data_IF_621267994671
#
_entry.id   IF_621267994671
#
_cell.length_a   1.000
_cell.length_b   1.000
_cell.length_c   1.000
_cell.angle_alpha   90.00
_cell.angle_beta   90.00
_cell.angle_gamma   90.00
#
_symmetry.space_group_name_H-M   'P 1'
#
loop_
_entity.id
_entity.type
_entity.pdbx_description
1 polymer ?
#
# COMPACT_ATOMS: atom_id res chain seq x y z
N UNK A 1 15.32 -68.95 26.88
CA UNK A 1 14.41 -67.77 27.23
C UNK A 1 15.14 -66.50 26.81
N UNK A 2 14.75 -65.53 25.86
CA UNK A 2 15.36 -64.73 25.62
C UNK A 2 14.28 -64.02 25.69
N UNK A 3 14.58 -62.55 26.77
CA UNK A 3 13.79 -62.04 26.53
C UNK A 3 13.93 -60.82 25.66
N UNK A 4 12.29 -60.53 24.74
CA UNK A 4 12.60 -59.03 23.79
C UNK A 4 12.00 -57.98 25.11
N UNK A 5 12.25 -56.73 25.16
CA UNK A 5 11.86 -55.73 25.80
C UNK A 5 10.22 -54.99 24.78
N UNK A 6 9.77 -54.91 25.72
CA UNK A 6 7.89 -54.27 25.15
C UNK A 6 8.00 -52.99 24.72
N UNK A 7 7.75 -52.55 23.82
CA UNK A 7 7.99 -51.16 22.77
C UNK A 7 7.37 -50.73 23.26
N UNK A 8 7.01 -49.03 23.50
CA UNK A 8 5.94 -48.21 24.58
C UNK A 8 4.62 -48.21 23.10
N UNK A 9 3.58 -48.14 23.77
CA UNK A 9 2.22 -48.09 23.42
C UNK A 9 2.23 -46.32 22.49
N UNK A 10 2.11 -46.81 21.82
CA UNK A 10 1.74 -44.77 20.72
C UNK A 10 1.28 -43.66 22.32
N UNK A 11 0.06 -43.87 23.09
CA UNK A 11 -0.20 -43.41 23.93
C UNK A 11 0.35 -42.60 24.91
N UNK A 12 1.37 -43.66 25.13
CA UNK A 12 2.84 -43.31 26.36
C UNK A 12 3.54 -42.82 25.42
N UNK A 13 3.89 -42.32 24.22
CA UNK A 13 4.74 -41.72 23.50
C UNK A 13 3.92 -40.04 23.48
N UNK A 14 2.71 -39.90 23.05
CA UNK A 14 2.10 -39.04 22.68
C UNK A 14 1.87 -38.13 24.07
N UNK A 15 1.68 -38.83 25.11
CA UNK A 15 1.47 -38.42 26.90
C UNK A 15 3.39 -37.32 27.55
N UNK A 16 4.16 -38.49 26.83
CA UNK A 16 5.49 -37.88 26.70
C UNK A 16 5.77 -36.69 26.76
N UNK A 17 5.57 -36.76 25.17
CA UNK A 17 5.61 -35.60 24.26
C UNK A 17 4.35 -34.28 24.64
N UNK A 18 3.32 -34.50 24.90
CA UNK A 18 2.34 -33.86 26.05
C UNK A 18 2.67 -32.85 26.77
N UNK A 19 3.14 -34.03 28.13
CA UNK A 19 4.06 -33.58 28.69
C UNK A 19 5.53 -32.72 28.66
N UNK A 20 6.13 -33.21 27.88
CA UNK A 20 7.38 -32.41 27.17
C UNK A 20 7.09 -30.89 26.95
N UNK A 21 6.07 -30.61 26.00
CA UNK A 21 5.69 -29.54 25.67
C UNK A 21 5.02 -28.62 26.44
N UNK A 22 4.32 -29.16 27.56
CA UNK A 22 3.76 -28.49 28.88
C UNK A 22 4.95 -27.76 29.58
N UNK A 23 6.08 -28.54 29.96
CA UNK A 23 7.11 -28.34 30.38
C UNK A 23 8.13 -27.15 30.05
N UNK A 24 8.19 -27.57 28.73
CA UNK A 24 8.95 -26.63 27.51
C UNK A 24 7.81 -25.35 27.78
N UNK A 25 6.53 -24.93 27.75
CA UNK A 25 5.74 -23.74 27.63
C UNK A 25 5.82 -23.12 28.86
N UNK A 26 6.01 -24.21 29.99
CA UNK A 26 5.96 -23.73 31.68
C UNK A 26 7.44 -23.20 31.71
N UNK A 27 8.39 -23.63 31.28
CA UNK A 27 9.95 -23.05 31.51
C UNK A 27 9.82 -21.48 30.22
N UNK A 28 9.08 -21.38 29.23
CA UNK A 28 9.11 -20.14 28.53
C UNK A 28 8.18 -19.28 29.20
N UNK A 29 6.94 -19.78 29.76
CA UNK A 29 6.35 -18.74 30.63
C UNK A 29 6.77 -18.42 31.58
N UNK A 30 7.83 -19.04 32.16
CA UNK A 30 8.98 -18.59 33.53
C UNK A 30 9.70 -18.40 33.30
N UNK A 31 10.35 -18.48 31.64
CA UNK A 31 11.07 -17.34 31.47
C UNK A 31 10.60 -15.62 31.15
N UNK A 32 9.97 -15.96 30.27
CA UNK A 32 8.75 -14.40 30.01
C UNK A 32 8.23 -13.88 31.00
N UNK A 33 7.79 -14.86 32.07
CA UNK A 33 7.17 -13.95 33.76
C UNK A 33 8.60 -13.42 34.31
N UNK A 34 9.59 -14.17 34.23
CA UNK A 34 10.76 -13.88 34.81
C UNK A 34 10.72 -12.56 34.34
N UNK A 35 11.38 -12.46 32.92
CA UNK A 35 12.08 -11.23 32.01
C UNK A 35 10.69 -10.42 32.56
N UNK A 36 9.61 -10.33 31.80
CA UNK A 36 8.41 -9.46 32.07
C UNK A 36 7.84 -9.27 34.00
N UNK A 37 8.78 -9.70 34.92
CA UNK A 37 8.69 -9.56 36.24
C UNK A 37 10.32 -8.47 36.50
N UNK A 38 11.43 -8.99 35.81
CA UNK A 38 12.21 -8.15 35.59
C UNK A 38 12.14 -6.75 35.49
N UNK A 39 11.06 -6.41 34.12
CA UNK A 39 10.76 -5.24 33.34
C UNK A 39 10.22 -4.53 33.83
N UNK A 40 9.01 -5.49 35.25
CA UNK A 40 7.90 -5.02 35.81
C UNK A 40 8.59 -4.41 37.23
N UNK A 41 9.41 -5.17 37.57
CA UNK A 41 10.28 -4.36 38.72
C UNK A 41 11.26 -3.50 38.33
N UNK A 42 11.84 -3.54 37.78
CA UNK A 42 12.93 -2.16 36.50
C UNK A 42 11.84 -1.01 36.28
N UNK A 43 10.23 -0.89 35.90
CA UNK A 43 9.31 -0.35 35.60
C UNK A 43 8.71 0.66 36.87
N UNK A 44 8.14 -0.46 37.77
CA UNK A 44 7.70 0.19 38.81
C UNK A 44 8.32 0.41 40.24
N UNK A 45 9.83 0.22 40.38
CA UNK A 45 10.90 -0.18 41.27
C UNK A 45 11.45 0.95 40.83
N UNK A 46 10.96 2.26 41.32
CA UNK A 46 11.84 4.03 41.62
C UNK A 46 12.95 3.76 42.41
N UNK A 47 13.76 2.68 42.72
CA UNK A 47 14.77 2.76 43.65
C UNK A 47 15.80 3.13 42.61
N UNK A 48 16.97 3.66 43.07
CA UNK A 48 18.60 4.54 42.87
C UNK A 48 19.07 3.71 42.57
N UNK A 49 19.13 1.85 42.99
CA UNK A 49 19.82 1.34 41.96
C UNK A 49 19.29 0.69 40.32
N UNK A 50 17.65 0.87 40.19
CA UNK A 50 17.15 0.42 39.07
C UNK A 50 17.49 1.43 38.29
N UNK A 51 17.20 2.59 38.20
CA UNK A 51 17.51 3.89 37.64
C UNK A 51 18.80 4.31 36.76
N UNK A 52 20.10 3.76 38.07
CA UNK A 52 20.98 3.72 37.72
C UNK A 52 21.51 2.66 37.19
N UNK A 53 21.14 1.76 36.99
CA UNK A 53 21.15 0.76 35.71
C UNK A 53 21.06 0.84 34.45
N UNK A 54 19.44 1.27 34.53
CA UNK A 54 18.52 2.11 33.56
C UNK A 54 20.04 2.93 32.89
N UNK A 55 20.23 4.04 33.40
CA UNK A 55 21.07 4.89 33.00
C UNK A 55 22.60 4.31 32.41
N UNK A 56 22.77 3.12 32.85
CA UNK A 56 24.49 2.35 32.40
C UNK A 56 23.58 1.94 31.05
N UNK A 57 22.92 1.01 31.48
CA UNK A 57 22.43 0.08 29.95
C UNK A 57 21.97 1.36 29.09
N UNK A 58 21.29 2.50 29.07
CA UNK A 58 20.73 3.16 28.02
C UNK A 58 22.17 4.09 27.62
N UNK A 59 23.26 4.16 28.40
CA UNK A 59 24.84 4.81 27.99
C UNK A 59 25.74 4.11 26.83
N UNK A 60 25.59 2.63 27.44
CA UNK A 60 26.08 1.47 26.47
C UNK A 60 25.61 1.55 25.27
N UNK A 61 23.99 1.42 24.70
CA UNK A 61 23.54 1.45 23.92
C UNK A 61 23.54 2.27 22.78
N UNK A 62 23.75 3.85 23.56
CA UNK A 62 24.18 5.06 23.05
C UNK A 62 25.37 5.05 22.39
N UNK A 63 26.45 4.71 23.19
CA UNK A 63 27.73 4.49 22.75
C UNK A 63 27.93 3.56 21.78
N UNK A 64 27.09 2.70 21.47
CA UNK A 64 27.03 1.49 20.41
C UNK A 64 26.81 1.54 19.17
N UNK A 65 25.26 2.62 19.13
CA UNK A 65 25.19 3.43 18.20
C UNK A 65 25.67 4.21 17.48
N UNK A 66 26.73 5.30 18.04
CA UNK A 66 27.55 6.06 17.20
C UNK A 66 28.85 5.34 17.48
N UNK A 67 29.56 4.20 18.02
CA UNK A 67 30.67 3.74 17.25
C UNK A 67 30.19 3.28 15.57
N UNK A 68 28.86 2.50 15.52
CA UNK A 68 28.47 2.30 14.84
C UNK A 68 27.94 3.16 12.99
N UNK A 69 27.58 4.56 13.65
CA UNK A 69 27.43 4.96 12.49
C UNK A 69 28.68 6.18 12.30
N UNK A 70 29.82 5.90 13.17
CA UNK A 70 30.87 6.36 13.13
C UNK A 70 31.55 5.79 11.73
N UNK A 71 31.72 4.22 11.59
CA UNK A 71 31.97 3.47 10.97
C UNK A 71 31.23 3.71 9.81
N UNK A 72 29.84 3.58 9.23
CA UNK A 72 29.57 4.58 8.62
C UNK A 72 30.03 5.90 8.00
N UNK A 73 29.85 6.99 8.49
CA UNK A 73 30.41 8.14 8.31
C UNK A 73 31.73 8.00 7.88
N UNK A 74 32.73 7.19 8.12
CA UNK A 74 33.99 7.14 8.27
C UNK A 74 33.86 6.67 6.35
N UNK A 75 33.33 5.18 6.39
CA UNK A 75 32.63 4.71 4.69
C UNK A 75 32.62 6.01 3.57
N UNK A 76 31.35 6.97 4.19
CA UNK A 76 31.44 7.50 3.52
C UNK A 76 32.49 9.01 2.80
N UNK A 77 32.97 9.05 4.05
CA UNK A 77 34.50 9.98 3.86
C UNK A 77 35.18 9.59 2.76
N UNK A 78 35.57 7.76 3.01
CA UNK A 78 36.69 6.71 1.74
C UNK A 78 35.77 6.82 0.56
N UNK A 79 34.73 7.03 0.53
CA UNK A 79 34.22 7.08 -1.04
C UNK A 79 34.14 8.40 -1.41
N UNK A 80 34.62 9.45 -0.76
CA UNK A 80 34.41 10.77 -1.11
C UNK A 80 32.59 11.39 -1.50
N UNK A 81 31.77 10.95 -0.52
CA UNK A 81 30.33 11.63 -0.54
C UNK A 81 30.32 12.19 0.60
N UNK A 82 31.47 11.95 1.66
CA UNK A 82 31.17 12.96 2.85
C UNK A 82 33.03 13.90 2.69
N UNK A 83 32.91 14.73 3.43
CA UNK A 83 34.35 15.48 3.80
C UNK A 83 34.72 16.06 4.89
N UNK A 84 35.20 16.04 5.69
CA UNK A 84 35.28 16.54 7.26
C UNK A 84 34.58 18.39 7.58
N UNK A 85 35.19 19.27 6.01
CA UNK A 85 34.83 20.54 6.32
C UNK A 85 33.05 20.61 5.28
N UNK A 86 32.78 19.36 4.80
CA UNK A 86 31.21 19.95 4.47
C UNK A 86 30.22 20.08 5.70
N UNK A 87 29.48 20.93 5.25
CA UNK A 87 28.17 21.31 6.06
C UNK A 87 27.32 20.26 5.53
N UNK A 88 26.83 19.88 6.61
CA UNK A 88 26.27 18.25 7.13
C UNK A 88 25.36 18.21 7.82
N UNK A 89 23.93 17.80 7.28
CA UNK A 89 22.55 17.57 7.98
C UNK A 89 22.31 16.24 8.42
N UNK A 90 22.04 16.00 9.29
CA UNK A 90 21.66 14.50 9.41
C UNK A 90 20.68 14.65 10.02
N UNK A 91 18.96 13.89 9.40
CA UNK A 91 18.31 13.62 9.99
C UNK A 91 17.59 12.41 10.64
N UNK A 92 17.18 11.99 12.00
CA UNK A 92 16.93 10.44 12.66
C UNK A 92 16.45 10.74 13.78
N UNK A 93 15.94 9.79 14.45
CA UNK A 93 15.18 9.73 15.85
C UNK A 93 16.55 9.61 16.77
N UNK A 94 17.79 8.87 16.31
CA UNK A 94 18.97 9.11 16.93
C UNK A 94 20.06 10.08 16.71
N UNK A 95 19.29 11.68 16.90
CA UNK A 95 19.87 12.76 16.30
C UNK A 95 21.10 12.77 17.22
N UNK A 96 20.95 12.76 18.70
CA UNK A 96 22.24 12.85 19.57
C UNK A 96 23.16 11.97 19.09
N UNK A 97 23.25 10.69 19.24
CA UNK A 97 24.18 9.20 18.65
C UNK A 97 24.90 9.61 17.03
N UNK A 98 23.97 10.80 16.19
CA UNK A 98 24.70 10.99 15.28
C UNK A 98 25.31 12.13 15.09
N UNK A 99 25.16 13.43 16.34
CA UNK A 99 26.16 14.11 16.33
C UNK A 99 27.19 13.37 16.88
N UNK A 100 27.25 12.63 18.04
CA UNK A 100 28.78 11.97 18.65
C UNK A 100 29.39 11.23 17.36
N UNK A 101 28.62 10.42 16.15
CA UNK A 101 28.99 9.94 15.44
C UNK A 101 29.92 10.81 13.98
N UNK A 102 29.40 11.99 13.82
CA UNK A 102 29.58 12.93 13.00
C UNK A 102 31.05 13.01 13.43
N UNK A 103 31.15 13.80 15.03
CA UNK A 103 32.42 14.36 15.54
C UNK A 103 33.91 13.38 16.09
N UNK A 104 33.14 12.59 16.07
CA UNK A 104 34.08 10.83 15.63
C UNK A 104 35.32 11.20 14.38
N UNK A 105 34.20 10.90 13.61
CA UNK A 105 34.36 10.53 12.17
C UNK A 105 34.86 12.49 11.38
N UNK A 106 35.34 13.20 12.31
CA UNK A 106 36.22 14.50 11.75
C UNK A 106 35.02 15.51 11.14
N UNK A 107 33.89 15.18 11.36
CA UNK A 107 32.40 16.47 10.41
C UNK A 107 32.86 17.83 11.09
N UNK A 108 32.95 18.56 10.69
CA UNK A 108 33.38 19.91 11.78
C UNK A 108 31.99 20.45 11.65
N UNK A 109 31.32 20.62 10.54
CA UNK A 109 29.98 21.17 10.35
C UNK A 109 29.04 20.53 10.02
N UNK A 110 28.61 20.15 11.38
CA UNK A 110 27.13 19.42 10.85
C UNK A 110 25.80 19.57 11.88
N UNK A 111 24.87 19.62 11.66
CA UNK A 111 23.75 20.01 12.78
C UNK A 111 22.89 18.50 12.01
N UNK A 112 22.03 17.91 13.25
CA UNK A 112 21.80 17.26 13.56
C UNK A 112 19.89 16.82 13.84
N UNK A 113 19.08 16.54 13.65
CA UNK A 113 17.81 16.44 13.71
C UNK A 113 16.51 15.61 13.56
N UNK A 114 15.48 15.77 14.33
CA UNK A 114 14.67 14.47 14.51
C UNK A 114 13.54 14.73 13.43
N UNK A 115 13.49 15.94 13.35
CA UNK A 115 12.09 16.79 12.44
C UNK A 115 11.93 15.76 10.66
N UNK A 116 11.26 15.57 10.59
CA UNK A 116 11.07 14.59 9.47
C UNK A 116 10.15 14.92 8.01
N UNK A 117 9.59 16.45 8.55
CA UNK A 117 8.52 16.90 7.81
C UNK A 117 9.02 18.31 7.06
N UNK A 118 9.59 19.21 8.75
CA UNK A 118 10.10 20.69 7.94
C UNK A 118 11.09 21.03 8.48
N UNK A 119 12.39 21.66 7.60
CA UNK A 119 13.40 21.64 8.01
C UNK A 119 13.57 22.79 8.23
N UNK A 120 13.98 23.75 9.49
CA UNK A 120 14.14 25.13 10.07
C UNK A 120 15.69 25.68 9.51
N UNK A 121 15.67 25.65 7.80
CA UNK A 121 17.13 26.30 7.33
C UNK A 121 16.60 26.59 5.83
N UNK A 122 17.61 27.59 5.77
CA UNK A 122 17.47 28.57 4.37
C UNK A 122 17.75 27.32 2.97
N UNK A 123 17.45 27.94 2.08
CA UNK A 123 17.60 27.20 0.78
C UNK A 123 19.35 27.15 0.55
N UNK A 124 19.66 26.02 -0.06
CA UNK A 124 21.29 25.29 -0.30
C UNK A 124 21.54 25.71 0.27
N UNK A 125 21.69 25.40 1.99
CA UNK A 125 22.19 25.36 3.17
C UNK A 125 23.24 24.33 3.35
N UNK A 126 23.23 23.17 3.06
CA UNK A 126 24.17 21.72 3.26
C UNK A 126 24.87 21.11 1.95
N UNK A 127 26.19 21.17 1.96
CA UNK A 127 26.70 20.10 1.20
C UNK A 127 26.38 18.74 0.83
N UNK A 128 25.59 18.24 2.62
CA UNK A 128 25.60 16.37 2.55
C UNK A 128 24.57 16.49 3.50
N UNK A 129 23.40 16.02 3.04
CA UNK A 129 22.38 15.74 3.70
C UNK A 129 22.02 13.94 3.87
N UNK A 130 21.79 13.11 5.23
CA UNK A 130 22.24 12.05 5.79
C UNK A 130 20.97 11.61 6.29
N UNK A 131 19.55 10.61 6.10
CA UNK A 131 18.81 10.08 6.38
C UNK A 131 19.21 8.98 6.84
N UNK A 132 19.15 8.79 7.97
CA UNK A 132 18.61 7.28 8.63
C UNK A 132 17.14 6.63 8.23
N UNK A 133 17.52 5.44 8.59
CA UNK A 133 15.63 4.61 8.22
C UNK A 133 14.49 5.20 8.74
N UNK A 134 15.28 5.60 10.18
CA UNK A 134 13.86 6.46 10.97
C UNK A 134 13.37 7.52 10.33
N UNK A 135 14.34 8.13 9.36
CA UNK A 135 13.60 9.77 8.75
C UNK A 135 12.83 9.21 7.47
N UNK A 136 12.63 9.28 6.76
CA UNK A 136 11.89 9.14 5.27
C UNK A 136 10.82 7.97 5.32
N UNK A 137 11.44 6.45 6.09
CA UNK A 137 10.47 5.51 6.17
C UNK A 137 8.99 5.50 7.06
N UNK A 138 9.48 6.51 8.55
CA UNK A 138 8.51 6.92 8.87
C UNK A 138 7.72 8.01 8.89
N UNK A 139 7.90 8.78 7.75
CA UNK A 139 7.37 10.01 7.48
C UNK A 139 5.98 10.12 7.37
N UNK A 140 5.28 10.83 7.71
CA UNK A 140 3.77 10.77 7.55
C UNK A 140 3.09 12.27 6.51
N UNK A 141 4.23 12.42 5.99
CA UNK A 141 4.17 13.30 4.60
C UNK A 141 5.70 13.09 3.55
N UNK A 142 5.99 11.94 2.97
CA UNK A 142 7.29 11.87 2.39
C UNK A 142 7.71 13.02 1.00
N UNK A 143 6.37 13.67 0.37
CA UNK A 143 6.29 14.51 -0.48
C UNK A 143 6.56 15.79 0.31
N UNK A 144 6.61 16.50 1.03
CA UNK A 144 6.59 17.23 2.02
C UNK A 144 8.29 17.28 2.24
N UNK A 145 8.77 15.98 3.08
CA UNK A 145 9.74 16.23 3.51
C UNK A 145 11.10 16.09 2.72
N UNK A 146 10.64 15.39 1.36
CA UNK A 146 11.76 15.44 0.45
C UNK A 146 11.66 16.37 -0.31
N UNK A 147 10.72 17.24 -0.31
CA UNK A 147 10.92 18.62 -1.01
C UNK A 147 11.84 19.43 -0.09
N UNK A 148 11.38 19.14 1.20
CA UNK A 148 12.57 20.19 2.38
C UNK A 148 14.24 19.59 2.07
N UNK A 149 14.18 18.70 2.25
CA UNK A 149 15.74 17.74 1.86
C UNK A 149 16.22 18.61 0.56
N UNK A 150 15.28 18.32 -0.55
CA UNK A 150 15.88 18.98 -2.09
C UNK A 150 15.85 21.00 -2.02
N UNK A 151 15.43 21.19 -1.04
CA UNK A 151 15.61 22.58 -0.92
C UNK A 151 16.60 23.31 -0.08
N UNK A 152 16.97 22.67 0.95
CA UNK A 152 18.08 22.69 1.70
C UNK A 152 19.76 22.21 1.56
N UNK A 153 19.58 21.17 0.51
CA UNK A 153 20.68 20.58 -0.27
C UNK A 153 21.41 21.54 -0.99
N UNK A 154 22.36 21.54 -1.41
CA UNK A 154 22.72 22.61 -2.13
C UNK A 154 23.15 22.06 -3.69
N UNK A 155 23.55 22.43 -4.95
CA UNK A 155 23.36 22.23 -5.85
C UNK A 155 24.67 21.28 -6.09
N UNK A 156 24.78 20.02 -7.03
CA UNK A 156 25.83 18.76 -6.65
C UNK A 156 26.01 18.42 -5.40
N UNK A 157 25.26 18.29 -4.33
CA UNK A 157 25.28 17.84 -3.02
C UNK A 157 25.15 16.25 -3.08
N UNK A 158 25.38 16.19 -2.03
CA UNK A 158 24.72 14.77 -1.85
C UNK A 158 23.80 14.39 -0.57
N UNK A 159 22.66 13.87 -1.49
CA UNK A 159 21.59 12.76 -0.47
C UNK A 159 22.05 11.64 0.16
N UNK A 160 22.34 11.38 0.83
CA UNK A 160 22.30 9.93 1.47
C UNK A 160 21.40 9.70 2.11
N UNK A 161 20.64 8.37 1.51
CA UNK A 161 19.47 7.69 2.32
C UNK A 161 19.59 6.18 2.94
N UNK A 162 19.56 6.14 4.20
CA UNK A 162 19.59 4.90 4.62
C UNK A 162 17.81 4.47 5.18
N UNK A 163 17.59 2.85 4.64
CA UNK A 163 15.91 2.92 4.00
C UNK A 163 16.31 0.84 4.80
N UNK A 164 15.40 0.70 5.59
CA UNK A 164 14.98 -0.32 5.32
C UNK A 164 14.46 -1.11 4.41
N UNK A 165 13.95 -0.51 3.74
CA UNK A 165 13.33 -1.02 2.68
C UNK A 165 14.13 -1.06 1.64
N UNK A 166 13.63 -2.94 0.68
CA UNK A 166 15.09 -3.68 0.00
C UNK A 166 14.37 -3.94 -1.54
N UNK A 167 13.48 -3.74 -1.71
CA UNK A 167 12.46 -3.91 -3.13
C UNK A 167 12.78 -3.09 -4.10
N UNK A 168 12.54 -3.63 -5.67
CA UNK A 168 12.46 -2.52 -6.00
C UNK A 168 11.54 -1.61 -6.47
N UNK A 169 10.08 -1.66 -6.18
CA UNK A 169 9.45 -1.04 -6.18
C UNK A 169 9.24 0.00 -5.57
N UNK A 170 9.83 0.11 -3.59
CA UNK A 170 10.01 1.11 -2.91
C UNK A 170 10.99 1.88 -3.35
N UNK A 171 12.39 1.33 -3.56
CA UNK A 171 13.49 1.85 -4.27
C UNK A 171 13.23 3.05 -5.56
N UNK A 172 11.96 2.43 -6.39
CA UNK A 172 12.01 3.61 -7.33
C UNK A 172 10.94 4.30 -7.00
N UNK A 173 9.80 4.41 -5.92
CA UNK A 173 9.20 5.06 -5.68
C UNK A 173 9.79 5.99 -4.72
N UNK A 174 10.80 5.75 -3.81
CA UNK A 174 12.21 6.39 -3.11
C UNK A 174 12.27 7.55 -4.69
N UNK A 175 13.15 6.66 -5.52
CA UNK A 175 13.46 8.18 -6.27
C UNK A 175 12.82 8.88 -7.23
N UNK A 176 11.46 8.34 -7.24
CA UNK A 176 10.48 9.29 -7.58
C UNK A 176 10.07 10.69 -6.93
N UNK A 177 10.93 10.18 -5.12
CA UNK A 177 10.53 11.93 -4.66
C UNK A 177 11.33 13.04 -5.11
N UNK A 178 12.20 12.60 -5.52
CA UNK A 178 13.64 13.42 -5.93
C UNK A 178 13.98 13.59 -7.57
N UNK A 179 13.08 14.67 -8.08
CA UNK A 179 13.13 14.80 -9.26
C UNK A 179 14.29 15.35 -10.08
N UNK A 180 15.01 16.13 -9.28
CA UNK A 180 16.22 16.56 -9.53
C UNK A 180 17.52 15.80 -8.96
N UNK A 181 17.26 14.71 -8.59
CA UNK A 181 18.80 13.93 -8.26
C UNK A 181 18.91 12.84 -9.07
N UNK A 182 20.39 12.03 -9.32
CA UNK A 182 20.64 11.57 -10.16
C UNK A 182 21.30 10.44 -9.11
N UNK A 183 21.11 9.08 -9.33
CA UNK A 183 21.11 7.82 -8.43
C UNK A 183 22.73 7.54 -8.50
N UNK A 184 23.81 7.58 -7.57
CA UNK A 184 24.93 7.14 -7.88
C UNK A 184 25.52 5.91 -7.42
N UNK A 185 25.07 5.68 -6.31
CA UNK A 185 25.11 4.06 -5.58
C UNK A 185 23.66 3.81 -4.97
N UNK A 186 23.80 2.10 -4.92
CA UNK A 186 22.29 1.65 -3.81
C UNK A 186 23.17 0.00 -4.05
N UNK A 187 23.36 0.53 -2.71
CA UNK A 187 23.68 -1.07 -1.96
C UNK A 187 22.79 -1.65 -0.65
N UNK A 188 22.83 -2.79 -0.47
CA UNK A 188 22.81 -2.99 1.14
C UNK A 188 23.96 -2.85 2.05
N UNK A 189 23.80 -2.50 3.17
CA UNK A 189 24.82 -2.68 4.03
C UNK A 189 24.53 -3.31 5.67
N UNK A 190 25.14 -3.51 6.34
CA UNK A 190 25.08 -4.18 7.71
C UNK A 190 25.51 -3.37 8.44
N UNK A 191 24.18 -2.70 9.36
CA UNK A 191 24.59 -1.86 10.80
C UNK A 191 25.01 -2.97 11.83
N UNK A 192 25.55 -3.48 12.28
CA UNK A 192 26.07 -4.13 13.87
C UNK A 192 25.14 -3.83 14.67
N UNK A 193 24.04 -3.12 14.77
CA UNK A 193 23.36 -3.05 15.71
C UNK A 193 21.93 -3.72 15.92
N UNK A 194 21.40 -4.47 16.80
CA UNK A 194 20.77 -5.15 17.43
C UNK A 194 19.27 -4.71 16.93
N UNK A 195 19.17 -3.57 16.65
CA UNK A 195 17.99 -2.87 16.36
C UNK A 195 17.43 -2.41 15.14
N UNK A 196 18.66 -2.80 14.64
CA UNK A 196 18.98 -2.56 13.14
C UNK A 196 18.92 -3.19 12.11
N UNK A 197 18.13 -4.06 11.11
CA UNK A 197 18.09 -5.36 10.36
C UNK A 197 18.47 -4.93 9.22
N UNK A 198 20.23 -4.62 8.58
CA UNK A 198 20.06 -4.39 7.33
C UNK A 198 19.62 -3.35 6.24
N UNK A 199 20.43 -2.63 6.49
CA UNK A 199 19.91 -1.38 5.38
C UNK A 199 20.43 -1.06 4.24
N UNK A 200 19.47 -0.48 3.76
CA UNK A 200 19.53 -0.52 2.02
C UNK A 200 20.14 1.32 1.79
N UNK A 201 21.27 1.45 1.10
CA UNK A 201 22.01 2.62 1.63
C UNK A 201 21.89 3.05 0.22
N UNK A 202 21.37 4.21 -0.33
CA UNK A 202 20.94 4.65 -1.50
C UNK A 202 21.62 6.48 -1.37
N UNK A 203 22.60 6.54 -2.80
CA UNK A 203 22.96 7.81 -2.43
C UNK A 203 23.22 8.47 -3.74
N UNK A 204 22.96 9.96 -3.39
CA UNK A 204 21.84 10.53 -4.43
C UNK A 204 23.04 11.66 -4.75
N UNK A 205 22.66 12.23 -5.92
CA UNK A 205 23.51 13.35 -6.10
C UNK A 205 22.70 15.01 -6.68
N UNK A 206 22.53 15.97 -5.85
CA UNK A 206 21.63 16.77 -6.15
C UNK A 206 21.98 17.23 -8.08
N UNK A 207 21.31 18.00 -8.73
CA UNK A 207 21.21 17.98 -10.27
C UNK A 207 21.23 19.67 -10.63
N UNK A 208 21.27 20.30 -11.34
CA UNK A 208 20.84 22.11 -11.86
C UNK A 208 19.53 21.88 -12.12
N UNK A 209 19.26 20.86 -12.99
CA UNK A 209 18.22 20.55 -13.88
C UNK A 209 17.39 19.68 -13.37
N UNK A 210 16.06 19.58 -13.47
CA UNK A 210 15.02 18.96 -12.99
C UNK A 210 15.24 17.40 -13.89
N UNK A 211 15.63 16.25 -13.69
CA UNK A 211 15.79 15.34 -14.31
C UNK A 211 14.35 14.54 -14.32
N UNK A 212 13.29 15.43 -15.83
CA UNK A 212 12.27 14.33 -16.00
C UNK A 212 11.91 13.33 -16.23
N UNK A 213 11.91 12.22 -15.32
CA UNK A 213 12.19 11.15 -15.78
C UNK A 213 11.18 10.43 -16.42
N UNK A 214 9.96 10.86 -16.52
CA UNK A 214 9.16 10.45 -17.31
C UNK A 214 7.69 11.41 -18.00
N UNK A 215 7.49 11.84 -19.05
CA UNK A 215 6.43 12.33 -19.95
C UNK A 215 5.64 11.37 -20.29
N UNK A 216 4.46 10.52 -19.52
CA UNK A 216 3.43 9.92 -19.99
C UNK A 216 2.79 10.27 -21.24
N UNK A 217 2.89 9.32 -22.54
CA UNK A 217 2.10 9.64 -23.75
C UNK A 217 0.43 9.03 -23.31
N UNK A 218 -0.37 9.84 -23.84
CA UNK A 218 -1.64 9.20 -23.61
C UNK A 218 -1.58 7.86 -24.44
N UNK A 219 -2.72 6.90 -23.54
CA UNK A 219 -2.56 5.84 -24.46
C UNK A 219 -2.14 4.51 -23.74
N UNK A 220 -0.56 5.03 -23.67
CA UNK A 220 0.75 3.70 -23.20
C UNK A 220 1.11 4.47 -21.90
N UNK A 221 1.16 3.07 -21.23
CA UNK A 221 1.84 2.94 -19.95
C UNK A 221 2.94 2.82 -19.88
N UNK A 222 3.96 3.00 -18.80
CA UNK A 222 5.13 2.52 -19.13
C UNK A 222 5.33 1.52 -17.69
N UNK A 223 5.48 0.67 -18.34
CA UNK A 223 5.40 -0.73 -17.66
C UNK A 223 7.04 -1.18 -17.49
N UNK A 224 7.85 -0.40 -16.27
CA UNK A 224 9.21 -1.05 -15.71
C UNK A 224 9.06 -2.54 -15.14
N UNK A 225 10.21 -3.02 -15.60
CA UNK A 225 10.68 -4.37 -15.44
C UNK A 225 10.34 -5.06 -14.00
N UNK A 226 10.34 -3.88 -12.86
CA UNK A 226 10.01 -4.58 -11.63
C UNK A 226 8.42 -4.75 -11.26
N UNK A 227 7.37 -3.80 -12.12
CA UNK A 227 5.99 -3.84 -11.90
C UNK A 227 5.88 -4.91 -12.81
N UNK A 228 6.43 -5.63 -13.98
CA UNK A 228 6.61 -6.81 -14.57
C UNK A 228 6.45 -7.57 -14.20
N UNK A 229 7.51 -7.94 -12.96
CA UNK A 229 8.08 -9.24 -11.90
C UNK A 229 6.52 -9.00 -10.84
N UNK A 230 6.22 -8.16 -10.31
CA UNK A 230 4.98 -8.32 -9.41
C UNK A 230 4.36 -8.28 -9.96
N UNK A 231 3.72 -8.14 -11.35
CA UNK A 231 2.36 -9.18 -12.17
C UNK A 231 2.21 -10.29 -12.50
N UNK A 232 3.99 -10.84 -12.52
CA UNK A 232 3.94 -12.23 -12.91
C UNK A 232 4.31 -13.17 -12.16
N UNK A 233 4.29 -12.55 -10.23
CA UNK A 233 4.63 -13.16 -9.16
C UNK A 233 3.23 -13.06 -8.71
N UNK A 234 1.91 -12.40 -9.10
CA UNK A 234 0.11 -12.36 -9.10
C UNK A 234 -0.33 -13.28 -9.11
N UNK A 235 -1.27 -13.99 -8.20
CA UNK A 235 -2.41 -14.90 -8.56
C UNK A 235 -2.76 -15.30 -10.05
N UNK A 236 -3.03 -16.66 -10.68
CA UNK A 236 -3.07 -16.35 -11.97
C UNK A 236 -4.79 -15.97 -12.11
N UNK A 237 -4.48 -15.92 -13.48
CA UNK A 237 -6.21 -15.70 -14.07
C UNK A 237 -6.76 -16.89 -14.18
N UNK A 238 -8.14 -16.82 -13.87
CA UNK A 238 -8.54 -17.99 -13.84
C UNK A 238 -9.43 -17.90 -15.41
N UNK A 239 -9.09 -18.49 -16.33
CA UNK A 239 -9.59 -18.97 -17.82
C UNK A 239 -10.69 -19.57 -17.78
N UNK A 240 -11.33 -20.48 -16.92
CA UNK A 240 -12.02 -21.27 -17.34
C UNK A 240 -13.36 -20.47 -16.44
N UNK A 241 -14.51 -20.30 -16.88
CA UNK A 241 -16.13 -19.77 -15.95
C UNK A 241 -16.28 -20.98 -15.66
N UNK A 242 -16.58 -20.76 -13.95
CA UNK A 242 -16.89 -21.54 -12.82
C UNK A 242 -18.28 -22.14 -13.54
N UNK A 243 -18.33 -23.31 -13.45
CA UNK A 243 -19.70 -24.05 -13.97
C UNK A 243 -20.44 -24.23 -13.03
N UNK A 244 -20.89 -23.56 -11.73
CA UNK A 244 -21.99 -23.43 -10.69
C UNK A 244 -21.92 -21.70 -10.23
N UNK A 245 -23.02 -21.23 -10.17
CA UNK A 245 -23.05 -20.09 -9.33
C UNK A 245 -23.35 -20.14 -8.09
N UNK A 246 -23.54 -21.54 -7.40
CA UNK A 246 -23.70 -21.80 -6.25
C UNK A 246 -22.50 -22.53 -5.54
N UNK A 247 -21.03 -22.82 -6.22
CA UNK A 247 -20.13 -23.17 -5.88
C UNK A 247 -19.22 -21.67 -5.88
N UNK A 248 -19.61 -20.67 -6.68
CA UNK A 248 -18.68 -19.54 -6.70
C UNK A 248 -18.51 -18.53 -5.15
N UNK A 249 -19.53 -18.86 -4.50
CA UNK A 249 -19.90 -18.19 -3.36
C UNK A 249 -19.26 -18.53 -1.72
N UNK A 250 -18.60 -20.07 -2.09
CA UNK A 250 -18.17 -20.78 -1.26
C UNK A 250 -16.21 -20.54 -1.85
N UNK A 251 -16.40 -20.11 -3.25
CA UNK A 251 -14.81 -20.01 -3.84
C UNK A 251 -14.62 -18.54 -3.67
N UNK A 252 -15.13 -17.38 -3.49
CA UNK A 252 -15.17 -16.53 -3.41
C UNK A 252 -14.57 -15.93 -1.69
N UNK A 253 -15.01 -16.53 -1.03
CA UNK A 253 -13.52 -16.10 0.12
C UNK A 253 -12.61 -16.83 0.86
N UNK A 254 -12.27 -18.00 -0.14
CA UNK A 254 -11.38 -18.58 -0.36
C UNK A 254 -10.15 -17.55 -1.49
N UNK A 255 -10.45 -17.40 -2.71
CA UNK A 255 -10.08 -16.44 -3.71
C UNK A 255 -9.67 -15.03 -2.57
N UNK A 256 -10.33 -14.26 -1.93
CA UNK A 256 -10.26 -13.54 -1.29
C UNK A 256 -9.25 -13.63 -0.32
N UNK A 257 -8.73 -15.00 0.32
CA UNK A 257 -7.55 -15.52 0.98
C UNK A 257 -6.27 -15.35 0.26
N UNK A 258 -6.53 -15.88 -1.28
CA UNK A 258 -5.11 -16.34 -1.77
C UNK A 258 -4.95 -15.37 -2.86
N UNK A 259 -5.66 -14.08 -2.98
CA UNK A 259 -5.29 -12.54 -3.54
C UNK A 259 -3.92 -12.58 -3.00
N UNK A 260 -2.93 -11.99 -4.02
CA UNK A 260 -1.59 -11.56 -3.95
C UNK A 260 -1.74 -10.02 -3.85
N UNK A 261 -2.22 -9.29 -2.42
CA UNK A 261 -1.96 -8.08 -2.29
C UNK A 261 -0.53 -7.15 -2.64
N UNK A 262 -0.79 -6.17 -3.31
CA UNK A 262 0.57 -5.49 -3.92
C UNK A 262 1.58 -5.14 -2.42
N UNK A 263 0.48 -4.50 -1.67
CA UNK A 263 1.53 -4.12 0.14
C UNK A 263 1.67 -5.25 0.67
N UNK A 264 1.68 -6.75 0.07
CA UNK A 264 2.44 -7.66 1.42
C UNK A 264 3.77 -8.48 0.11
N UNK A 265 4.06 -8.05 -1.46
CA UNK A 265 4.80 -8.03 -1.94
C UNK A 265 6.24 -7.15 -2.50
N UNK A 266 5.36 -5.53 -2.01
CA UNK A 266 6.06 -4.52 -1.93
C UNK A 266 6.32 -3.47 -1.16
N UNK A 267 7.23 -3.00 -0.16
CA UNK A 267 7.22 -2.28 0.32
C UNK A 267 6.34 -0.70 -0.13
N UNK A 268 5.09 -0.01 0.00
CA UNK A 268 4.75 0.74 -0.45
C UNK A 268 4.96 2.23 -0.04
N UNK A 269 5.67 2.44 1.57
CA UNK A 269 6.22 3.61 1.83
C UNK A 269 6.65 4.93 1.15
N UNK A 270 7.22 5.04 0.36
CA UNK A 270 7.59 6.23 -0.32
C UNK A 270 7.30 6.61 -1.66
N UNK A 271 5.36 6.91 -0.98
CA UNK A 271 4.09 7.69 -2.04
C UNK A 271 3.66 8.87 -1.73
N UNK A 272 3.45 9.33 -2.46
CA UNK A 272 2.65 10.65 -2.17
C UNK A 272 1.42 11.12 -1.18
N UNK A 273 0.79 10.13 -1.69
CA UNK A 273 -0.40 10.18 -0.86
C UNK A 273 -1.49 7.90 -1.14
N UNK A 274 -1.83 7.61 -0.37
CA UNK A 274 -2.46 6.78 -0.12
C UNK A 274 -4.56 6.56 -0.58
N UNK A 275 -4.44 5.82 -1.86
CA UNK A 275 -6.34 6.35 -1.67
C UNK A 275 -6.63 4.48 -2.05
N UNK A 276 -7.59 4.91 -1.43
CA UNK A 276 -9.12 3.77 -2.24
C UNK A 276 -10.01 4.32 -2.72
N UNK A 277 -10.04 3.78 -3.98
CA UNK A 277 -11.67 4.31 -4.63
C UNK A 277 -12.96 2.77 -4.54
N UNK A 278 -13.84 2.84 -4.02
CA UNK A 278 -14.86 2.18 -4.44
C UNK A 278 -15.82 2.76 -5.11
N UNK A 279 -15.70 1.98 -6.48
CA UNK A 279 -16.34 2.56 -7.36
C UNK A 279 -17.75 1.60 -7.58
N UNK A 280 -19.14 1.77 -7.48
CA UNK A 280 -20.43 0.99 -7.46
C UNK A 280 -20.32 0.72 -5.70
N UNK A 281 -20.19 1.78 -4.46
CA UNK A 281 -19.55 1.46 -3.48
C UNK A 281 -20.60 0.48 -2.39
N UNK A 282 -22.06 1.19 -2.84
CA UNK A 282 -23.10 0.88 -2.27
C UNK A 282 -23.25 0.86 -0.76
N UNK A 283 -23.85 -0.12 0.24
CA UNK A 283 -23.62 0.40 1.51
C UNK A 283 -21.96 0.25 2.27
N UNK A 284 -21.58 0.71 2.86
CA UNK A 284 -20.28 0.93 3.67
C UNK A 284 -20.31 -0.61 4.24
N UNK A 285 -20.69 -1.50 4.85
CA UNK A 285 -20.36 -2.90 4.19
C UNK A 285 -20.41 -3.62 3.50
N UNK A 286 -20.14 -3.38 2.39
CA UNK A 286 -20.22 -3.86 0.87
C UNK A 286 -18.78 -4.44 0.87
N UNK A 287 -17.61 -3.24 0.42
CA UNK A 287 -16.19 -3.75 0.46
C UNK A 287 -15.74 -2.69 0.87
N UNK A 288 -15.65 -1.59 1.84
CA UNK A 288 -15.00 -0.98 2.58
C UNK A 288 -15.09 -1.03 3.83
N UNK A 289 -16.14 -1.44 4.63
CA UNK A 289 -16.51 -1.91 5.82
C UNK A 289 -15.52 -3.07 5.85
N UNK A 290 -16.63 -3.73 5.59
CA UNK A 290 -16.16 -6.13 5.39
C UNK A 290 -14.61 -5.88 4.98
N UNK A 291 -14.33 -5.33 3.99
CA UNK A 291 -13.09 -6.35 3.18
C UNK A 291 -12.11 -4.90 3.26
N UNK A 292 -12.05 -3.72 2.97
CA UNK A 292 -10.86 -2.90 2.72
C UNK A 292 -10.22 -2.48 4.00
N UNK A 293 -11.04 -2.32 4.94
CA UNK A 293 -10.60 -1.43 6.65
C UNK A 293 -10.28 -2.95 7.16
N UNK A 294 -10.73 -3.89 7.37
CA UNK A 294 -10.57 -5.27 8.01
C UNK A 294 -9.35 -6.22 7.45
N UNK A 295 -9.48 -6.34 6.05
CA UNK A 295 -8.29 -7.56 5.62
C UNK A 295 -7.44 -7.13 4.82
N UNK A 296 -7.61 -5.85 3.69
CA UNK A 296 -6.46 -5.35 2.68
C UNK A 296 -5.34 -4.81 3.81
N UNK A 297 -4.09 -4.84 3.52
CA UNK A 297 -2.60 -4.97 4.20
C UNK A 297 -2.36 -3.58 4.16
N UNK A 298 -2.20 -2.90 4.58
CA UNK A 298 -2.06 -1.09 4.63
C UNK A 298 -0.48 -0.43 4.95
N UNK A 299 0.21 -1.42 5.09
CA UNK A 299 1.70 -0.86 5.91
C UNK A 299 1.37 -0.02 7.06
N UNK A 300 0.58 0.37 8.00
CA UNK A 300 -0.13 0.95 9.04
C UNK A 300 -0.29 2.58 7.89
N UNK A 301 -0.19 2.42 6.28
CA UNK A 301 -0.62 3.94 5.94
C UNK A 301 -1.60 4.44 5.59
N UNK A 302 -1.90 5.37 5.72
CA UNK A 302 -3.34 6.61 6.10
C UNK A 302 -3.97 6.92 4.94
N UNK A 303 -4.67 5.71 4.39
CA UNK A 303 -5.63 5.64 2.89
C UNK A 303 -6.73 6.80 2.76
N UNK A 304 -6.70 7.71 2.03
CA UNK A 304 -7.89 8.31 1.54
C UNK A 304 -8.83 7.49 0.95
N UNK A 305 -10.13 7.86 1.26
CA UNK A 305 -11.54 6.78 0.66
C UNK A 305 -12.20 7.31 0.53
N UNK A 306 -12.42 6.98 -0.87
CA UNK A 306 -13.63 7.38 -2.04
C UNK A 306 -14.77 6.70 -1.92
N UNK A 307 -16.17 6.77 -1.66
CA UNK A 307 -17.31 5.68 -2.12
C UNK A 307 -17.57 6.81 -2.97
N UNK A 308 -17.87 6.03 -4.31
CA UNK A 308 -18.76 6.14 -5.66
C UNK A 308 -20.07 6.05 -5.66
N UNK A 309 -21.20 6.44 -5.29
CA UNK A 309 -22.50 5.63 -5.86
C UNK A 309 -23.54 6.78 -5.79
N UNK A 310 -24.12 6.29 -6.66
CA UNK A 310 -25.13 7.49 -7.58
C UNK A 310 -26.51 7.04 -6.81
N UNK A 311 -26.84 6.04 -5.99
CA UNK A 311 -27.72 5.39 -5.46
C UNK A 311 -28.13 5.96 -4.14
N UNK A 312 -29.40 6.94 -4.04
CA UNK A 312 -29.67 7.71 -2.81
C UNK A 312 -29.36 7.19 -1.47
N UNK A 313 -30.50 5.77 -1.67
CA UNK A 313 -30.67 4.99 -0.93
C UNK A 313 -29.42 4.94 0.16
N UNK A 314 -27.63 4.64 0.00
CA UNK A 314 -27.20 4.11 0.77
C UNK A 314 -26.02 5.48 0.87
N UNK A 315 -26.90 6.72 0.37
CA UNK A 315 -25.82 8.06 0.80
C UNK A 315 -25.85 8.60 2.21
N UNK A 316 -26.90 7.92 3.00
CA UNK A 316 -27.34 8.62 4.30
C UNK A 316 -26.31 7.23 5.22
N UNK A 317 -25.90 6.74 5.06
CA UNK A 317 -24.56 5.47 6.01
C UNK A 317 -23.53 6.38 5.84
N UNK A 318 -23.08 7.09 4.69
CA UNK A 318 -21.66 8.02 4.12
C UNK A 318 -21.64 8.78 5.54
N UNK A 319 -22.39 9.60 5.29
CA UNK A 319 -22.80 10.47 6.12
C UNK A 319 -22.28 10.51 7.64
N UNK A 320 -22.25 9.50 8.28
CA UNK A 320 -22.11 9.17 9.45
C UNK A 320 -20.61 8.66 9.63
N UNK A 321 -20.12 8.53 8.34
CA UNK A 321 -18.55 7.87 8.41
C UNK A 321 -17.16 9.13 8.23
N UNK A 322 -16.89 9.62 9.64
CA UNK A 322 -15.62 9.80 9.42
C UNK A 322 -14.52 9.34 8.04
N UNK A 323 -13.92 9.93 7.87
CA UNK A 323 -12.64 9.99 6.79
C UNK A 323 -12.80 8.74 5.48
N UNK A 324 -14.30 9.26 4.78
CA UNK A 324 -14.54 8.55 3.75
C UNK A 324 -15.58 9.96 2.74
N UNK A 325 -15.15 10.00 1.64
CA UNK A 325 -15.68 11.02 0.86
C UNK A 325 -16.38 10.17 -0.14
N UNK A 326 -17.92 10.55 -0.03
CA UNK A 326 -18.97 10.07 -0.77
C UNK A 326 -19.05 11.07 -2.32
N UNK A 327 -18.90 10.32 -2.96
CA UNK A 327 -19.41 11.19 -4.50
C UNK A 327 -20.66 10.57 -4.58
N UNK A 328 -21.85 11.29 -4.69
CA UNK A 328 -23.05 10.83 -4.90
C UNK A 328 -22.79 11.29 -6.59
N UNK A 329 -22.35 10.22 -7.11
CA UNK A 329 -22.20 10.46 -8.77
C UNK A 329 -22.37 8.97 -9.44
N UNK A 330 -22.87 9.01 -10.35
CA UNK A 330 -22.52 8.06 -11.81
C UNK A 330 -20.89 7.87 -12.31
N UNK A 331 -20.22 6.64 -11.96
CA UNK A 331 -19.03 7.11 -12.75
C UNK A 331 -19.26 6.60 -14.23
N UNK A 332 -18.73 7.80 -15.10
CA UNK A 332 -19.25 7.58 -16.32
C UNK A 332 -17.97 7.88 -17.50
N UNK A 333 -18.37 7.55 -18.83
CA UNK A 333 -17.31 8.04 -20.35
C UNK A 333 -17.07 9.40 -20.26
N UNK A 334 -18.32 10.32 -19.63
CA UNK A 334 -18.34 12.04 -20.18
C UNK A 334 -18.99 12.42 -18.69
N UNK A 335 -19.11 13.65 -18.55
CA UNK A 335 -20.68 14.55 -17.65
C UNK A 335 -21.75 14.93 -18.69
N UNK A 336 -22.33 13.51 -18.11
CA UNK A 336 -23.87 13.99 -19.09
C UNK A 336 -25.22 13.38 -17.73
N UNK A 337 -26.11 13.95 -17.93
CA UNK A 337 -27.07 13.47 -17.27
C UNK A 337 -27.92 12.14 -17.55
N UNK A 338 -27.77 11.02 -16.67
CA UNK A 338 -27.84 9.72 -17.25
C UNK A 338 -29.73 9.11 -16.62
N UNK A 339 -30.04 8.36 -17.18
CA UNK A 339 -31.75 7.36 -16.76
C UNK A 339 -31.66 6.26 -16.25
N UNK A 340 -31.94 5.91 -15.08
CA UNK A 340 -31.45 5.12 -14.15
C UNK A 340 -33.18 3.54 -14.59
N UNK A 341 -32.48 2.23 -15.36
CA UNK A 341 -33.40 1.58 -15.59
C UNK A 341 -33.83 0.81 -14.62
N UNK A 342 -35.13 0.56 -13.63
CA UNK A 342 -35.05 -0.12 -12.54
C UNK A 342 -36.08 -1.55 -13.19
N UNK A 343 -35.63 -2.45 -13.83
CA UNK A 343 -36.07 -3.81 -14.46
C UNK A 343 -37.07 -3.81 -13.23
N UNK A 344 -38.55 -3.53 -13.60
CA UNK A 344 -39.66 -3.92 -12.82
C UNK A 344 -40.17 -5.37 -13.58
N UNK A 345 -39.77 -6.32 -13.02
CA UNK A 345 -40.53 -7.69 -13.67
C UNK A 345 -41.53 -7.80 -12.64
N UNK A 346 -42.41 -7.26 -12.89
CA UNK A 346 -43.85 -7.21 -12.05
C UNK A 346 -44.33 -8.73 -11.91
N UNK A 347 -43.66 -9.57 -10.59
CA UNK A 347 -44.10 -10.16 -9.71
C UNK A 347 -44.59 -10.01 -8.40
N UNK A 348 -45.80 -9.83 -8.48
CA UNK A 348 -46.72 -9.97 -7.22
C UNK A 348 -46.50 -9.18 -5.81
N UNK A 349 -47.29 -8.66 -5.05
CA UNK A 349 -46.69 -8.17 -3.97
C UNK A 349 -46.69 -8.97 -2.87
N UNK A 350 -45.09 -9.39 -2.69
CA UNK A 350 -44.49 -9.56 -1.37
C UNK A 350 -42.78 -10.30 -2.26
N UNK A 351 -42.07 -9.27 -1.89
CA UNK A 351 -40.64 -9.61 -1.85
C UNK A 351 -40.10 -8.14 -1.89
N UNK A 352 -39.94 -7.83 -0.42
CA UNK A 352 -39.13 -6.54 0.25
C UNK A 352 -37.47 -7.37 0.60
N UNK A 353 -36.99 -7.98 -0.54
CA UNK A 353 -35.46 -7.60 -0.44
C UNK A 353 -34.50 -7.97 -1.25
N UNK A 354 -33.74 -7.31 -1.25
CA UNK A 354 -32.72 -7.43 -2.23
C UNK A 354 -32.83 -6.65 -4.05
N UNK A 355 -32.84 -5.47 -4.35
CA UNK A 355 -33.14 -5.16 -5.91
C UNK A 355 -31.58 -4.94 -5.98
N UNK A 356 -31.72 -5.39 -7.26
CA UNK A 356 -29.99 -5.39 -8.38
C UNK A 356 -30.50 -3.68 -8.86
N UNK A 357 -28.69 -3.80 -8.64
CA UNK A 357 -28.70 -2.10 -9.45
C UNK A 357 -29.09 -2.37 -10.85
N UNK A 358 -30.26 -1.03 -11.08
CA UNK A 358 -30.94 -0.72 -12.24
C UNK A 358 -29.43 -0.56 -13.03
N UNK A 359 -29.93 -0.86 -14.65
CA UNK A 359 -28.95 -0.66 -15.72
C UNK A 359 -28.83 1.15 -15.96
N UNK A 360 -27.97 1.84 -16.14
CA UNK A 360 -27.61 2.72 -16.98
C UNK A 360 -27.67 3.29 -18.01
N UNK A 361 -28.36 3.89 -18.75
CA UNK A 361 -28.53 4.17 -20.12
C UNK A 361 -28.33 5.31 -20.15
N UNK A 362 -27.78 6.08 -21.53
CA UNK A 362 -27.53 7.73 -22.18
C UNK A 362 -29.18 8.22 -22.30
N UNK A 363 -29.36 9.19 -22.36
CA UNK A 363 -30.54 10.16 -22.83
C UNK A 363 -30.80 9.58 -23.93
N UNK A 364 -30.59 9.61 -24.91
CA UNK A 364 -31.14 9.16 -25.65
C UNK A 364 -32.18 8.68 -26.71
N UNK A 365 -32.02 7.24 -25.65
CA UNK A 365 -32.89 5.87 -26.39
C UNK A 365 -34.53 5.82 -25.66
N UNK A 366 -34.74 6.90 -24.36
CA UNK A 366 -36.06 6.62 -23.72
C UNK A 366 -36.80 8.17 -23.91
N UNK A 367 -37.22 8.86 -25.12
CA UNK A 367 -38.20 9.82 -25.06
C UNK A 367 -40.00 9.62 -25.17
N UNK A 368 -40.00 8.76 -24.27
CA UNK A 368 -41.73 8.79 -23.48
C UNK A 368 -42.04 8.18 -22.02
N UNK A 369 -42.47 8.62 -21.12
CA UNK A 369 -43.09 7.74 -20.10
C UNK A 369 -42.34 7.57 -18.76
N UNK A 370 -40.92 8.65 -18.34
CA UNK A 370 -40.65 8.26 -16.75
C UNK A 370 -40.65 9.68 -16.48
N UNK A 371 -41.16 10.03 -15.67
CA UNK A 371 -40.71 11.44 -15.28
C UNK A 371 -39.95 11.81 -14.13
N UNK A 372 -38.80 12.58 -13.87
CA UNK A 372 -37.32 12.90 -12.94
C UNK A 372 -37.34 12.02 -12.04
N UNK A 373 -38.09 11.02 -11.81
CA UNK A 373 -37.79 9.83 -10.68
C UNK A 373 -36.60 9.28 -10.46
N UNK A 374 -35.92 9.25 -12.00
CA UNK A 374 -34.64 8.03 -12.09
C UNK A 374 -33.59 8.75 -12.63
N UNK A 375 -33.43 10.30 -12.48
CA UNK A 375 -32.41 11.20 -12.84
C UNK A 375 -31.16 10.99 -12.34
N UNK A 376 -29.88 10.63 -12.75
CA UNK A 376 -28.89 10.26 -11.80
C UNK A 376 -27.46 11.58 -12.89
N UNK A 377 -26.98 11.78 -12.18
CA UNK A 377 -25.60 12.70 -12.87
C UNK A 377 -24.59 11.47 -12.72
N UNK A 378 -23.73 11.34 -13.70
CA UNK A 378 -22.86 10.59 -14.47
C UNK A 378 -21.88 11.83 -14.25
N UNK A 379 -20.34 11.37 -14.07
CA UNK A 379 -19.34 11.92 -14.69
C UNK A 379 -18.17 11.34 -15.31
N UNK A 380 -17.27 12.26 -15.75
CA UNK A 380 -16.06 11.51 -16.23
C UNK A 380 -15.20 11.07 -15.02
N UNK A 381 -15.50 9.87 -14.85
CA UNK A 381 -14.36 9.06 -14.42
C UNK A 381 -13.04 9.04 -14.39
N UNK A 382 -12.48 9.23 -15.68
CA UNK A 382 -11.50 9.03 -15.96
C UNK A 382 -10.83 10.32 -16.08
N UNK A 383 -11.47 11.30 -16.48
CA UNK A 383 -10.89 12.45 -16.23
C UNK A 383 -10.76 13.19 -14.89
N UNK A 384 -11.73 12.91 -13.57
CA UNK A 384 -11.35 12.99 -12.20
C UNK A 384 -10.68 12.27 -11.48
N UNK A 385 -10.25 11.09 -12.30
CA UNK A 385 -8.90 10.36 -11.86
C UNK A 385 -7.93 11.43 -12.06
N UNK A 386 -7.06 11.47 -13.40
CA UNK A 386 -6.12 12.53 -13.62
C UNK A 386 -6.36 14.13 -13.29
N UNK A 387 -7.23 14.42 -12.40
CA UNK A 387 -7.54 15.88 -11.84
C UNK A 387 -7.01 16.08 -10.39
N UNK A 388 -7.41 14.70 -9.72
CA UNK A 388 -7.09 14.04 -8.54
C UNK A 388 -5.87 13.47 -7.94
N UNK A 389 -5.62 12.62 -8.97
CA UNK A 389 -4.18 11.95 -8.32
C UNK A 389 -2.78 12.02 -9.54
N UNK A 390 -1.82 11.83 -9.13
CA UNK A 390 -0.31 11.76 -9.74
C UNK A 390 0.06 10.73 -9.63
N UNK A 391 1.03 10.10 -10.82
CA UNK A 391 1.57 9.27 -10.84
C UNK A 391 2.55 9.07 -9.26
N UNK A 392 2.79 9.27 -8.75
CA UNK A 392 3.54 9.11 -7.33
C UNK A 392 2.44 8.67 -6.12
N UNK A 393 1.84 9.02 -6.16
CA UNK A 393 0.51 8.39 -5.60
C UNK A 393 0.44 6.81 -5.54
N UNK A 394 -0.16 5.88 -4.17
CA UNK A 394 -0.73 4.55 -4.55
C UNK A 394 -1.77 4.52 -4.33
N UNK A 395 -2.28 4.23 -5.68
CA UNK A 395 -4.02 4.12 -5.95
C UNK A 395 -4.61 2.54 -6.03
N UNK A 396 -5.59 2.42 -5.19
CA UNK A 396 -6.05 1.63 -4.92
C UNK A 396 -7.80 1.41 -5.59
N UNK A 397 -8.04 0.46 -6.58
CA UNK A 397 -9.41 0.61 -7.11
C UNK A 397 -10.81 -0.45 -6.68
N UNK A 398 -11.50 -0.53 -6.33
CA UNK A 398 -12.67 -1.67 -6.51
C UNK A 398 -13.65 -1.50 -7.53
N UNK A 399 -14.23 -2.22 -8.50
CA UNK A 399 -15.18 -1.69 -9.24
C UNK A 399 -15.98 -2.08 -9.49
N UNK A 400 -17.12 -2.37 -9.71
CA UNK A 400 -18.32 -2.86 -9.89
C UNK A 400 -19.63 -2.65 -9.97
N UNK A 401 -19.75 -1.98 -11.03
CA UNK A 401 -20.66 -1.12 -11.99
C UNK A 401 -21.82 -2.25 -12.98
N UNK A 402 -22.45 -2.98 -12.61
CA UNK A 402 -23.03 -3.40 -13.24
C UNK A 402 -23.11 -3.05 -14.92
N UNK A 403 -21.94 -3.71 -15.54
CA UNK A 403 -21.63 -3.84 -16.93
C UNK A 403 -21.29 -2.74 -17.72
N UNK A 404 -21.10 -1.28 -16.99
CA UNK A 404 -20.75 -0.62 -17.62
C UNK A 404 -18.87 -0.52 -17.16
N UNK A 405 -18.22 -1.66 -17.11
CA UNK A 405 -16.67 -1.59 -16.96
C UNK A 405 -15.73 -1.31 -18.07
N UNK A 406 -16.30 -2.40 -19.04
CA UNK A 406 -15.95 -1.95 -20.35
C UNK A 406 -15.62 -0.71 -20.90
N UNK A 407 -16.63 0.27 -20.89
CA UNK A 407 -16.70 1.32 -21.17
C UNK A 407 -15.88 2.09 -20.31
N UNK A 408 -15.93 2.73 -19.26
CA UNK A 408 -15.16 2.92 -18.60
C UNK A 408 -13.58 2.81 -18.39
N UNK A 409 -13.38 1.22 -18.36
CA UNK A 409 -11.99 0.90 -18.74
C UNK A 409 -11.41 1.10 -19.96
N UNK A 410 -12.08 1.34 -20.81
CA UNK A 410 -11.55 1.21 -22.41
C UNK A 410 -11.28 2.97 -22.50
N UNK A 411 -12.10 3.83 -22.18
CA UNK A 411 -11.94 5.56 -21.79
C UNK A 411 -10.59 5.59 -20.96
N UNK A 412 -10.74 4.88 -19.37
CA UNK A 412 -9.10 4.88 -18.99
C UNK A 412 -8.08 5.11 -19.53
N UNK A 413 -7.84 3.52 -20.23
CA UNK A 413 -6.86 3.62 -21.11
C UNK A 413 -7.02 4.26 -22.39
N UNK A 414 -7.50 4.99 -23.12
CA UNK A 414 -7.19 5.82 -23.85
C UNK A 414 -6.70 7.09 -23.19
N UNK A 415 -7.45 7.63 -22.05
CA UNK A 415 -7.04 9.02 -21.52
C UNK A 415 -5.45 8.79 -20.44
N UNK A 416 -5.37 7.75 -20.76
CA UNK A 416 -4.42 7.29 -19.56
C UNK A 416 -4.35 7.46 -18.30
N UNK A 417 -5.71 7.76 -17.40
CA UNK A 417 -5.99 7.50 -16.37
C UNK A 417 -5.71 6.23 -15.76
N UNK A 418 -5.82 4.97 -16.22
CA UNK A 418 -5.49 3.47 -16.13
C UNK A 418 -3.85 3.64 -14.92
N UNK A 419 -3.15 4.47 -15.97
CA UNK A 419 -1.90 4.12 -15.44
C UNK A 419 -1.25 4.82 -14.28
N UNK A 420 -2.27 5.55 -13.21
CA UNK A 420 -2.45 5.95 -11.97
C UNK A 420 -2.94 5.04 -11.06
N UNK A 421 -3.06 3.67 -11.84
CA UNK A 421 -3.88 2.76 -10.83
C UNK A 421 -2.64 2.06 -10.62
N UNK A 422 -2.23 1.45 -8.95
CA UNK A 422 -1.14 0.36 -9.23
C UNK A 422 -1.88 -1.07 -8.27
N UNK A 423 -2.77 -1.25 -7.88
CA UNK A 423 -3.89 -2.47 -7.64
C UNK A 423 -4.89 -2.19 -8.05
N UNK A 424 -6.01 -3.29 -8.85
CA UNK A 424 -7.56 -3.14 -8.96
C UNK A 424 -8.04 -4.40 -8.58
N UNK A 425 -9.10 -4.23 -7.80
CA UNK A 425 -10.48 -5.43 -7.88
C UNK A 425 -11.25 -5.16 -8.66
N UNK A 426 -11.21 -5.97 -9.78
CA UNK A 426 -12.63 -5.13 -11.21
C UNK A 426 -13.59 -6.88 -10.24
N UNK A 427 -15.13 -6.63 -10.56
CA UNK A 427 -16.27 -7.55 -11.17
C UNK A 427 -16.39 -7.13 -12.44
N UNK A 428 -15.78 -7.99 -13.28
CA UNK A 428 -16.84 -8.16 -14.51
C UNK A 428 -18.34 -8.56 -14.90
N UNK A 429 -18.83 -7.46 -15.17
CA UNK A 429 -20.26 -8.20 -15.35
C UNK A 429 -20.05 -8.71 -17.06
N UNK A 430 -20.55 -9.99 -17.34
CA UNK A 430 -21.26 -10.96 -18.33
C UNK A 430 -22.22 -11.88 -18.73
N UNK A 431 -22.63 -12.19 -19.37
CA UNK A 431 -23.58 -12.80 -19.35
C UNK A 431 -23.44 -14.40 -18.92
N UNK A 432 -24.22 -14.72 -17.90
CA UNK A 432 -23.72 -16.14 -17.30
C UNK A 432 -25.15 -16.99 -17.17
N UNK A 433 -25.06 -18.07 -16.46
CA UNK A 433 -26.05 -18.28 -16.11
C UNK A 433 -26.50 -18.34 -14.72
N UNK A 434 -27.99 -17.72 -14.47
CA UNK A 434 -27.88 -17.24 -13.01
C UNK A 434 -28.77 -18.17 -12.31
N UNK A 435 -28.93 -19.49 -12.22
CA UNK A 435 -29.15 -20.60 -11.70
C UNK A 435 -28.67 -21.80 -11.48
N UNK A 436 -28.29 -22.39 -10.79
CA UNK A 436 -27.65 -23.62 -10.02
C UNK A 436 -28.41 -25.03 -10.94
N UNK A 437 -29.39 -25.17 -11.72
CA UNK A 437 -29.81 -25.94 -12.80
C UNK A 437 -30.17 -25.73 -14.06
N UNK A 438 -30.37 -26.70 -15.06
CA UNK A 438 -30.15 -26.05 -16.55
C UNK A 438 -30.75 -24.93 -17.31
N UNK A 439 -30.34 -23.99 -16.38
CA UNK A 439 -31.33 -22.32 -16.96
C UNK A 439 -30.90 -21.94 -18.03
N UNK A 440 -31.42 -20.79 -18.77
CA UNK A 440 -31.24 -20.35 -19.89
C UNK A 440 -29.78 -19.17 -19.19
N UNK A 441 -28.84 -18.89 -20.25
CA UNK A 441 -27.98 -17.75 -20.04
C UNK A 441 -28.72 -16.20 -19.77
N UNK A 442 -28.08 -15.52 -19.02
CA UNK A 442 -28.99 -14.20 -18.85
C UNK A 442 -28.59 -13.19 -20.21
N UNK A 443 -29.25 -12.82 -20.96
CA UNK A 443 -28.73 -11.71 -21.94
C UNK A 443 -28.84 -10.20 -21.41
N UNK A 444 -28.29 -10.29 -19.73
CA UNK A 444 -28.74 -8.68 -19.11
C UNK A 444 -27.57 -8.48 -19.93
N UNK A 445 -26.21 -9.24 -19.99
CA UNK A 445 -25.10 -8.36 -20.14
C UNK A 445 -24.72 -8.87 -21.62
N UNK A 446 -23.86 -8.19 -22.80
CA UNK A 446 -23.65 -8.32 -23.97
C UNK A 446 -22.86 -8.90 -23.79
N UNK A 447 -21.20 -8.84 -23.08
CA UNK A 447 -20.18 -9.29 -23.28
C UNK A 447 -20.27 -10.91 -22.78
N UNK A 448 -19.08 -11.30 -22.86
CA UNK A 448 -19.28 -13.22 -22.65
C UNK A 448 -17.49 -13.43 -21.73
N UNK A 449 -18.06 -14.34 -21.13
CA UNK A 449 -16.66 -14.32 -20.11
C UNK A 449 -15.07 -14.49 -20.75
N UNK A 450 -14.94 -14.66 -22.04
CA UNK A 450 -13.64 -14.43 -22.59
C UNK A 450 -13.08 -13.23 -22.78
N UNK A 451 -13.66 -12.16 -22.81
CA UNK A 451 -14.24 -10.79 -23.10
C UNK A 451 -13.52 -10.44 -21.58
N UNK A 452 -13.93 -10.33 -20.33
CA UNK A 452 -13.61 -10.09 -19.42
C UNK A 452 -12.24 -10.63 -19.30
N UNK A 453 -11.88 -11.90 -19.78
CA UNK A 453 -10.04 -12.53 -19.63
C UNK A 453 -9.63 -11.78 -20.44
N UNK A 454 -9.91 -11.26 -21.40
CA UNK A 454 -9.23 -10.03 -22.30
C UNK A 454 -8.87 -8.43 -21.63
N UNK A 455 -9.89 -8.59 -20.73
CA UNK A 455 -9.95 -7.18 -20.18
C UNK A 455 -8.82 -7.41 -19.28
N UNK A 456 -8.92 -8.05 -18.21
CA UNK A 456 -7.79 -8.23 -17.33
C UNK A 456 -6.32 -8.31 -17.82
N UNK A 457 -6.30 -9.64 -18.87
CA UNK A 457 -4.89 -9.43 -19.44
C UNK A 457 -4.38 -8.17 -19.84
N UNK A 458 -5.24 -7.15 -20.88
CA UNK A 458 -5.13 -6.20 -21.31
C UNK A 458 -4.42 -4.85 -19.91
N UNK A 459 -5.13 -5.11 -18.84
CA UNK A 459 -4.92 -4.42 -17.58
C UNK A 459 -3.58 -4.32 -16.73
N UNK A 460 -3.44 -5.95 -16.80
CA UNK A 460 -1.75 -6.79 -16.07
C UNK A 460 -0.64 -5.81 -17.68
N UNK A 461 -1.14 -6.21 -18.75
CA UNK A 461 -0.20 -5.74 -19.91
C UNK A 461 0.36 -4.16 -19.81
N UNK A 462 -1.14 -3.25 -19.07
CA UNK A 462 -0.50 -2.06 -19.22
C UNK A 462 0.32 -1.97 -17.64
N UNK A 463 0.49 -2.62 -16.96
CA UNK A 463 0.85 -2.92 -15.31
C UNK A 463 0.28 -2.63 -14.17
N UNK A 464 -0.85 -2.77 -14.51
CA UNK A 464 -1.68 -2.48 -13.83
C UNK A 464 -1.54 -3.81 -12.80
N UNK A 465 -1.88 -3.96 -11.22
CA UNK A 465 -1.88 -4.98 -10.76
C UNK A 465 -4.06 -5.69 -10.27
N UNK A 466 -4.15 -6.23 -11.36
CA UNK A 466 -5.37 -6.30 -11.70
C UNK A 466 -6.11 -7.99 -10.67
N UNK A 467 -7.22 -7.68 -9.91
CA UNK A 467 -7.38 -9.20 -9.23
C UNK A 467 -9.01 -9.57 -9.83
N UNK A 468 -9.48 -10.42 -9.97
CA UNK A 468 -11.19 -11.20 -10.68
C UNK A 468 -11.61 -10.95 -9.07
N UNK A 469 -12.62 -9.88 -9.07
CA UNK A 469 -13.04 -9.65 -7.30
C UNK A 469 -14.60 -10.71 -7.53
#
# INVERSE_FOLDING_TARGET
MMNQPLLPTIATIIHTIYRRKVILRLLFSGIVLFLATQIYLSTTTNTTAGARYRKSWKLEIDDLIVQCYTIVFQNLIDSGFLTGDSKTLAVGTQFLELTGALNESGVKYSKTTKRNDWLPYDNHTFDVEFCTHTSLDYSLNPSGFSSELSRTLKPDGYLIIHTESKDSYSLNSLLDLFDSFKLIRSREIDIRHWSIEGIHEIVLKKQNKILRRRRMIAGSCSVPAYKKSLIQDSEPLVFKEPLNPCISIKNNFENVKNMRYLPLMADISFKTQYVYIDVGAKSYGSSIGSWFKKLYPKQEKPFKIFAIEADKQFHEEYKSKKKITLLPYEPWVRNESLFFEINRVSNGPNEERGRGMGRVQSAQTSSSYMGDINKIQGFDFADWMKNSFGEKDFVVVKMDVDGTEFDLIKKMIENGAICLIDEMFLECHYDRKQRCSDGERSSRYQNGYEECMKLYSSLREKGVLVHQW
#
